data_IF_931160582549
#
_entry.id   IF_931160582549
#
_cell.length_a   1.000
_cell.length_b   1.000
_cell.length_c   1.000
_cell.angle_alpha   90.00
_cell.angle_beta   90.00
_cell.angle_gamma   90.00
#
_symmetry.space_group_name_H-M   'P 1'
#
loop_
_entity.id
_entity.type
_entity.pdbx_description
1 polymer ?
#
# COMPACT_ATOMS: atom_id res chain seq x y z
N UNK A 1 18.51 -0.54 0.54
CA UNK A 1 18.88 0.59 -0.58
C UNK A 1 19.71 0.63 -1.19
N UNK A 2 21.51 0.62 -1.33
CA UNK A 2 22.16 0.54 -2.47
C UNK A 2 21.77 -0.72 -3.28
N UNK A 3 21.73 -2.04 -2.80
CA UNK A 3 21.84 -3.10 -3.69
C UNK A 3 20.54 -2.83 -4.28
N UNK A 4 19.02 -2.62 -3.81
CA UNK A 4 18.53 -3.27 -4.45
C UNK A 4 17.60 -1.95 -5.27
N UNK A 5 17.56 -0.80 -4.52
CA UNK A 5 16.77 0.09 -5.32
C UNK A 5 17.49 1.37 -5.72
N UNK A 6 19.11 1.10 -5.58
CA UNK A 6 20.20 2.47 -6.09
C UNK A 6 20.23 3.40 -5.19
N UNK A 7 19.31 3.49 -4.04
CA UNK A 7 19.25 4.26 -3.29
C UNK A 7 20.65 4.85 -2.14
N UNK A 8 20.89 5.94 -2.08
CA UNK A 8 22.32 6.19 -1.30
C UNK A 8 22.27 7.07 -0.23
N UNK A 9 22.37 6.55 0.81
CA UNK A 9 21.70 7.07 2.28
C UNK A 9 23.70 6.57 3.40
N UNK A 10 23.76 7.16 4.47
CA UNK A 10 24.74 7.56 5.24
C UNK A 10 23.37 6.45 6.79
N UNK A 11 24.55 5.97 7.46
CA UNK A 11 23.91 5.30 8.21
C UNK A 11 22.85 6.32 9.39
N UNK A 12 22.72 7.41 9.24
CA UNK A 12 22.20 8.18 10.12
C UNK A 12 21.18 8.99 10.03
N UNK A 13 20.65 8.59 8.07
CA UNK A 13 19.88 9.12 7.48
C UNK A 13 19.00 7.62 7.66
N UNK A 14 19.66 6.36 8.20
CA UNK A 14 18.69 5.39 8.32
C UNK A 14 17.74 5.80 9.46
N UNK A 15 16.40 5.30 9.66
CA UNK A 15 15.21 4.93 11.00
C UNK A 15 15.11 4.03 11.11
N UNK A 16 15.37 3.04 12.00
CA UNK A 16 14.76 1.75 12.25
C UNK A 16 13.64 1.30 13.28
N UNK A 17 12.38 1.48 13.17
CA UNK A 17 11.46 1.39 13.89
C UNK A 17 10.86 -0.26 14.46
N UNK A 18 9.62 0.12 14.90
CA UNK A 18 8.83 -1.37 15.34
C UNK A 18 7.51 -1.38 14.08
N UNK A 19 7.94 -1.98 12.97
CA UNK A 19 7.62 -1.79 11.64
C UNK A 19 7.65 -0.30 11.16
N UNK A 20 7.48 -1.05 9.36
CA UNK A 20 7.34 0.80 8.68
C UNK A 20 5.79 1.49 9.20
N UNK A 21 4.51 0.48 9.99
CA UNK A 21 4.02 1.40 10.39
C UNK A 21 4.11 2.66 11.17
N UNK A 22 5.36 2.74 12.48
CA UNK A 22 6.01 3.44 13.11
C UNK A 22 6.92 4.28 12.38
N UNK A 23 7.45 3.68 11.11
CA UNK A 23 8.12 4.63 10.24
C UNK A 23 7.41 5.94 9.88
N UNK A 24 6.82 5.15 9.05
CA UNK A 24 5.46 6.04 8.65
C UNK A 24 5.25 7.17 9.46
N UNK A 25 4.04 6.67 10.52
CA UNK A 25 3.69 7.89 11.82
C UNK A 25 5.25 8.82 11.89
N UNK A 26 6.33 8.67 12.47
CA UNK A 26 6.90 8.83 13.01
C UNK A 26 7.40 10.39 11.63
N UNK A 27 7.18 10.06 10.24
CA UNK A 27 7.79 10.94 9.41
C UNK A 27 6.41 11.90 9.04
N UNK A 28 5.44 11.43 9.67
CA UNK A 28 4.17 12.06 9.07
C UNK A 28 3.99 13.11 10.93
N UNK A 29 4.22 12.23 11.49
CA UNK A 29 4.52 13.73 13.05
C UNK A 29 5.54 14.51 13.26
N UNK A 30 6.71 14.25 12.36
CA UNK A 30 8.01 15.31 11.56
C UNK A 30 7.57 16.50 10.72
N UNK A 31 6.99 15.99 10.23
CA UNK A 31 6.50 16.74 8.55
C UNK A 31 5.52 17.53 8.75
N UNK A 32 4.34 17.06 9.36
CA UNK A 32 2.99 17.64 9.13
C UNK A 32 2.49 17.83 10.43
N UNK A 33 2.55 19.88 10.25
CA UNK A 33 1.74 20.68 11.55
C UNK A 33 0.14 20.57 11.25
N UNK A 34 -0.57 21.09 12.66
CA UNK A 34 -1.95 21.00 12.41
C UNK A 34 -2.59 21.99 11.42
N UNK A 35 -3.36 21.34 10.38
CA UNK A 35 -4.26 21.82 9.24
C UNK A 35 -3.33 21.87 7.78
N UNK A 36 -2.32 21.45 8.20
CA UNK A 36 -1.43 21.01 6.46
C UNK A 36 -2.16 19.91 5.70
N UNK A 37 -2.47 19.89 4.63
CA UNK A 37 -2.73 19.05 3.60
C UNK A 37 -1.96 17.54 3.44
N UNK A 38 -2.48 16.66 3.32
CA UNK A 38 -1.23 15.21 3.11
C UNK A 38 -2.19 14.64 2.19
N UNK A 39 -1.75 14.71 0.60
CA UNK A 39 -2.66 14.08 -0.48
C UNK A 39 -2.16 12.20 -0.32
N UNK A 40 -3.54 12.05 -0.37
CA UNK A 40 -3.55 10.18 -0.39
C UNK A 40 -4.36 9.95 -1.33
N UNK A 41 -3.38 9.36 -2.66
CA UNK A 41 -4.22 8.63 -3.96
C UNK A 41 -5.12 7.41 -3.46
N UNK A 42 -6.08 7.42 -3.65
CA UNK A 42 -7.38 6.18 -3.35
C UNK A 42 -6.94 5.38 -4.59
N UNK A 43 -7.31 3.98 -4.26
CA UNK A 43 -7.16 3.41 -2.86
C UNK A 43 -6.05 3.33 -1.87
N UNK A 44 -5.49 3.56 -0.67
CA UNK A 44 -4.63 3.99 0.18
C UNK A 44 -4.65 2.97 1.29
N UNK A 45 -3.53 2.48 2.09
CA UNK A 45 -3.49 2.15 3.12
C UNK A 45 -4.24 2.60 4.44
N UNK A 46 -5.26 1.41 4.77
CA UNK A 46 -5.91 2.33 5.79
C UNK A 46 -5.60 3.11 6.73
N UNK A 47 -3.94 2.52 6.95
CA UNK A 47 -3.83 3.46 8.46
C UNK A 47 -3.14 5.19 8.39
N UNK A 48 -2.98 5.43 6.78
CA UNK A 48 -2.52 6.40 6.71
C UNK A 48 -3.45 7.87 6.74
N UNK A 49 -4.61 7.46 6.84
CA UNK A 49 -5.19 8.82 7.11
C UNK A 49 -5.15 8.91 8.87
N UNK A 50 -5.18 7.81 9.41
CA UNK A 50 -5.52 7.63 10.65
C UNK A 50 -4.00 8.44 10.92
N UNK A 51 -3.02 8.46 10.53
CA UNK A 51 -1.74 8.97 10.88
C UNK A 51 -1.80 10.43 10.76
N UNK A 52 -2.33 10.95 9.68
CA UNK A 52 -2.78 12.07 9.29
C UNK A 52 -3.28 13.13 10.06
N UNK A 53 -4.94 12.47 10.59
CA UNK A 53 -5.53 13.16 11.92
C UNK A 53 -4.31 12.72 12.95
N UNK A 54 -3.59 11.91 13.49
CA UNK A 54 -3.13 11.86 14.79
C UNK A 54 -2.24 13.31 14.57
N UNK A 55 -1.39 13.98 13.51
CA UNK A 55 -0.40 15.03 13.64
C UNK A 55 -1.77 16.08 13.45
N UNK A 56 -2.76 16.06 13.40
CA UNK A 56 -4.04 17.20 13.22
C UNK A 56 -3.41 17.71 11.44
N UNK A 57 -3.15 17.31 11.01
CA UNK A 57 -3.71 17.15 9.33
C UNK A 57 -4.62 17.16 8.79
N UNK A 58 -4.73 17.56 7.42
CA UNK A 58 -5.98 17.25 6.72
C UNK A 58 -5.60 16.41 5.49
N UNK A 59 -6.56 15.28 5.47
CA UNK A 59 -6.11 14.51 4.44
C UNK A 59 -7.05 15.33 3.09
N UNK A 60 -6.45 14.78 1.78
CA UNK A 60 -6.97 15.13 0.70
C UNK A 60 -6.65 14.30 -0.25
N UNK A 61 -7.89 13.57 -0.58
CA UNK A 61 -8.54 12.09 -1.19
C UNK A 61 -8.29 12.48 -2.37
N UNK A 62 -6.65 11.71 -3.33
CA UNK A 62 -6.80 12.13 -4.80
C UNK A 62 -7.52 10.65 -5.10
N UNK A 63 -9.09 11.01 -6.40
CA UNK A 63 -9.72 9.63 -6.49
C UNK A 63 -8.88 9.58 -7.60
N UNK A 64 -8.52 7.78 -8.15
CA UNK A 64 -8.13 6.95 -9.10
C UNK A 64 -8.94 5.77 -9.69
N UNK A 65 -8.75 5.55 -10.33
CA UNK A 65 -9.63 4.37 -11.25
C UNK A 65 -9.61 2.81 -11.30
N UNK A 66 -10.01 1.75 -11.34
CA UNK A 66 -9.21 0.58 -11.80
C UNK A 66 -9.25 1.10 -13.41
N UNK A 67 -9.64 1.40 -14.37
CA UNK A 67 -9.44 1.40 -16.04
C UNK A 67 -7.73 1.92 -15.85
N UNK A 68 -7.38 2.64 -14.79
CA UNK A 68 -6.25 3.00 -15.08
C UNK A 68 -5.19 2.49 -13.84
N UNK A 69 -5.48 1.22 -13.21
CA UNK A 69 -5.16 0.28 -12.06
C UNK A 69 -4.63 1.11 -11.47
N UNK A 70 -5.43 2.08 -10.68
CA UNK A 70 -5.64 2.65 -9.60
C UNK A 70 -4.16 3.38 -9.32
N UNK A 71 -3.74 4.14 -10.44
CA UNK A 71 -2.12 4.48 -10.30
C UNK A 71 -2.87 6.31 -10.31
N UNK A 72 -2.11 7.02 -9.95
CA UNK A 72 -2.05 8.67 -9.99
C UNK A 72 -2.10 8.94 -11.39
N UNK A 73 -2.71 9.66 -11.92
CA UNK A 73 -2.71 10.40 -13.03
C UNK A 73 -1.76 11.92 -12.27
N UNK A 74 -0.76 12.15 -13.32
CA UNK A 74 -0.24 13.55 -12.87
C UNK A 74 -0.46 14.65 -13.38
N UNK A 75 -1.68 14.90 -13.85
CA UNK A 75 -2.00 15.94 -14.24
C UNK A 75 -3.50 16.32 -12.81
N UNK A 76 -3.92 14.94 -12.44
CA UNK A 76 -4.79 15.40 -10.60
C UNK A 76 -4.02 15.17 -9.77
N UNK A 77 -2.59 14.67 -10.00
CA UNK A 77 -1.69 15.31 -8.84
C UNK A 77 -1.56 17.06 -8.53
N UNK A 78 -1.12 17.68 -10.28
CA UNK A 78 -0.35 18.90 -9.98
C UNK A 78 -1.91 19.53 -9.61
N UNK A 79 -2.76 19.24 -9.60
CA UNK A 79 -4.36 20.23 -9.45
C UNK A 79 -4.73 20.05 -8.21
N UNK A 80 -4.35 18.63 -7.80
CA UNK A 80 -4.66 18.71 -5.84
C UNK A 80 -3.32 19.73 -5.06
N UNK A 81 -2.48 19.67 -5.81
CA UNK A 81 -1.46 20.61 -4.71
C UNK A 81 -1.71 22.13 -4.90
N UNK A 82 -1.50 22.77 -3.44
CA UNK A 82 -1.73 24.04 -3.41
C UNK A 82 -0.95 24.33 -2.28
N UNK A 83 -0.94 25.62 -1.60
CA UNK A 83 0.58 26.28 -0.86
C UNK A 83 -0.14 25.71 0.73
N UNK A 84 -0.88 24.82 0.84
CA UNK A 84 -1.14 24.28 1.87
C UNK A 84 -0.53 22.75 1.98
N UNK A 85 -0.51 21.64 1.11
CA UNK A 85 0.15 20.89 0.73
C UNK A 85 1.45 20.85 1.09
N UNK A 86 1.29 19.88 1.87
CA UNK A 86 2.93 19.64 2.92
C UNK A 86 3.65 18.10 2.38
N UNK A 87 2.45 17.10 2.28
CA UNK A 87 2.93 15.73 1.78
C UNK A 87 1.96 15.46 1.02
N UNK A 88 2.83 14.07 0.10
CA UNK A 88 2.05 12.87 -0.67
C UNK A 88 2.67 11.91 -0.22
N UNK A 89 1.47 10.91 0.32
CA UNK A 89 1.98 9.34 0.71
C UNK A 89 1.55 8.35 -0.58
N UNK A 90 2.23 7.27 -1.35
CA UNK A 90 1.84 6.84 -1.67
C UNK A 90 2.40 5.47 -1.71
N UNK A 91 1.85 4.11 -2.40
CA UNK A 91 2.83 3.19 -2.04
C UNK A 91 2.85 2.13 -3.60
N UNK A 92 4.15 1.82 -3.87
CA UNK A 92 4.32 1.01 -5.40
C UNK A 92 5.13 -0.60 -4.62
N UNK A 93 4.71 -1.68 -4.48
CA UNK A 93 3.33 -2.10 -5.26
C UNK A 93 2.60 -1.33 -3.68
N UNK A 94 1.24 -1.48 -4.17
CA UNK A 94 0.02 -1.05 -3.57
C UNK A 94 -0.53 -2.05 -2.72
N UNK A 95 -1.28 -1.51 -1.27
CA UNK A 95 -2.18 -2.15 -0.36
C UNK A 95 -3.20 -1.50 -0.70
N UNK A 96 -4.56 -1.13 -1.29
CA UNK A 96 -5.52 -2.50 -1.65
C UNK A 96 -4.94 -3.05 -2.74
N UNK A 97 -4.69 -2.31 -3.98
CA UNK A 97 -5.21 -2.46 -4.99
C UNK A 97 -4.15 -3.45 -6.22
N UNK A 98 -3.00 -3.35 -5.07
CA UNK A 98 -1.49 -4.55 -5.84
C UNK A 98 -0.76 -3.86 -7.35
N UNK A 99 -1.02 -2.75 -7.69
CA UNK A 99 -0.80 -1.52 -8.78
C UNK A 99 1.06 -1.50 -8.11
N UNK A 100 1.73 -1.42 -9.59
CA UNK A 100 3.23 -1.42 -9.78
C UNK A 100 3.55 -0.52 -10.84
N UNK A 101 3.86 1.10 -10.15
CA UNK A 101 4.25 1.82 -10.80
C UNK A 101 5.70 1.94 -11.81
N UNK A 102 5.32 1.34 -12.96
CA UNK A 102 6.73 1.69 -13.89
C UNK A 102 7.65 2.82 -13.72
N UNK A 103 8.63 2.50 -14.19
CA UNK A 103 9.87 4.05 -14.30
C UNK A 103 8.88 4.84 -15.06
N UNK A 104 9.05 4.85 -16.22
CA UNK A 104 8.00 6.09 -16.72
C UNK A 104 6.88 7.01 -15.84
N UNK A 105 6.14 6.13 -15.10
CA UNK A 105 5.13 6.69 -14.54
C UNK A 105 5.48 7.35 -13.15
N UNK A 106 6.58 6.96 -12.91
CA UNK A 106 7.52 7.29 -11.63
C UNK A 106 8.35 8.47 -12.11
N UNK A 107 9.15 8.62 -13.37
CA UNK A 107 9.12 10.28 -14.15
C UNK A 107 8.10 11.34 -14.19
N UNK A 108 7.24 11.04 -14.48
CA UNK A 108 6.04 11.28 -14.67
C UNK A 108 5.69 12.45 -13.28
N UNK A 109 5.51 11.73 -12.53
CA UNK A 109 5.36 11.77 -11.24
C UNK A 109 5.98 12.79 -10.38
N UNK A 110 7.68 12.33 -10.51
CA UNK A 110 8.76 13.32 -10.16
C UNK A 110 8.11 14.94 -10.75
N UNK A 111 8.48 14.58 -12.00
CA UNK A 111 8.25 16.24 -13.24
C UNK A 111 7.32 16.83 -12.39
N UNK A 112 6.28 16.69 -11.65
CA UNK A 112 5.36 17.58 -11.16
C UNK A 112 5.91 17.29 -9.53
N UNK A 113 6.18 16.84 -8.78
CA UNK A 113 7.00 16.69 -7.85
C UNK A 113 7.72 18.21 -7.60
N UNK A 114 8.94 17.79 -8.87
CA UNK A 114 10.22 18.99 -8.90
C UNK A 114 9.45 20.62 -9.43
N UNK A 115 8.41 20.51 -9.97
CA UNK A 115 7.77 21.97 -9.80
C UNK A 115 7.06 22.60 -8.73
N UNK A 116 6.84 21.50 -7.71
CA UNK A 116 6.33 21.84 -6.32
C UNK A 116 7.22 21.28 -5.26
N UNK A 117 8.07 22.09 -4.95
CA UNK A 117 9.44 22.42 -3.99
C UNK A 117 9.17 22.44 -2.85
N UNK A 118 7.57 22.46 -2.09
CA UNK A 118 7.38 22.31 -0.75
C UNK A 118 6.51 21.40 -0.39
N UNK A 119 6.64 20.21 -1.54
CA UNK A 119 5.73 19.25 -1.26
C UNK A 119 6.83 18.02 -1.02
N UNK A 120 6.82 17.30 0.42
CA UNK A 120 7.94 15.81 0.62
C UNK A 120 7.01 14.75 0.36
N UNK A 121 7.53 13.27 -0.15
CA UNK A 121 6.49 12.60 -0.20
C UNK A 121 7.27 10.98 0.89
N UNK A 122 6.21 10.60 1.03
CA UNK A 122 6.60 9.42 1.61
C UNK A 122 6.36 8.29 0.45
N UNK A 123 7.52 7.39 -0.14
CA UNK A 123 6.71 6.41 -0.71
C UNK A 123 7.32 5.13 0.22
N UNK A 124 6.00 4.24 0.42
CA UNK A 124 6.52 3.13 0.79
C UNK A 124 6.36 1.84 -0.35
N UNK A 125 7.04 1.74 0.26
CA UNK A 125 8.07 0.57 -0.68
C UNK A 125 8.18 -1.25 -0.23
N UNK A 126 7.26 -1.19 0.94
CA UNK A 126 7.11 -2.55 1.62
C UNK A 126 6.98 -3.64 0.61
N UNK A 127 6.67 -3.55 0.15
CA UNK A 127 6.04 -5.00 -0.67
C UNK A 127 7.14 -4.78 -2.15
N UNK A 128 8.32 -4.22 -2.48
CA UNK A 128 9.67 -4.45 -3.44
C UNK A 128 9.27 -5.37 -3.80
N UNK A 129 9.74 -6.64 -2.81
CA UNK A 129 9.86 -7.75 -3.51
C UNK A 129 9.10 -8.80 -3.64
N UNK A 130 7.84 -8.39 -3.41
CA UNK A 130 6.45 -8.77 -4.15
C UNK A 130 6.31 -8.28 -5.34
N UNK A 131 6.56 -8.28 -6.05
CA UNK A 131 6.34 -7.57 -7.37
C UNK A 131 6.73 -8.25 -8.92
N UNK A 132 5.91 -8.35 -9.47
CA UNK A 132 6.09 -9.30 -10.74
C UNK A 132 6.40 -8.78 -12.08
N UNK A 133 6.71 -7.53 -11.70
CA UNK A 133 7.29 -6.70 -13.17
C UNK A 133 8.81 -7.25 -13.20
N UNK A 134 9.53 -7.76 -12.09
CA UNK A 134 10.52 -7.70 -12.03
C UNK A 134 11.80 -6.63 -11.93
N UNK A 135 11.28 -5.78 -11.88
CA UNK A 135 11.72 -4.36 -11.61
C UNK A 135 11.02 -3.41 -11.07
N UNK A 136 11.84 -2.89 -9.79
CA UNK A 136 10.93 -1.71 -9.23
C UNK A 136 11.73 -0.21 -9.51
N UNK A 137 10.84 0.35 -9.14
CA UNK A 137 10.92 2.03 -10.14
C UNK A 137 10.85 2.44 -8.12
N UNK A 138 11.51 3.32 -7.91
CA UNK A 138 12.03 3.79 -6.87
C UNK A 138 12.14 5.59 -7.21
N UNK A 139 10.92 6.27 -6.61
CA UNK A 139 10.93 7.95 -6.68
C UNK A 139 12.34 8.48 -6.02
N UNK A 140 12.31 7.55 -4.78
CA UNK A 140 14.02 8.42 -4.09
C UNK A 140 15.07 7.95 -5.03
N UNK A 141 15.03 7.26 -6.06
CA UNK A 141 16.30 7.49 -6.84
C UNK A 141 16.33 8.34 -8.18
N UNK A 142 14.92 9.46 -8.37
CA UNK A 142 14.96 10.35 -9.06
C UNK A 142 15.64 11.61 -8.87
N UNK A 143 16.13 11.91 -10.06
CA UNK A 143 17.26 13.53 -9.46
C UNK A 143 16.30 14.47 -9.50
N UNK A 144 16.71 15.55 -8.41
CA UNK A 144 16.31 16.35 -8.04
C UNK A 144 14.99 16.83 -7.34
N UNK A 145 14.44 15.61 -6.53
CA UNK A 145 13.75 15.19 -5.41
C UNK A 145 14.28 14.64 -4.13
N UNK A 146 15.57 14.05 -4.25
CA UNK A 146 15.82 13.03 -3.61
C UNK A 146 15.82 13.13 -1.92
N UNK A 147 16.05 14.74 -1.82
CA UNK A 147 15.93 15.46 -0.43
C UNK A 147 15.00 15.58 0.01
N UNK A 148 13.52 15.57 -0.72
CA UNK A 148 12.46 15.15 -0.02
C UNK A 148 11.13 14.30 -0.30
N UNK A 149 12.51 12.92 -0.73
CA UNK A 149 11.17 11.58 -0.91
C UNK A 149 11.94 10.53 0.49
N UNK A 150 11.00 10.33 1.06
CA UNK A 150 11.12 9.44 2.35
C UNK A 150 11.07 8.34 2.12
N UNK A 151 12.18 6.90 1.80
CA UNK A 151 11.46 5.68 1.31
C UNK A 151 11.30 4.61 2.87
N UNK A 152 10.60 3.82 2.82
CA UNK A 152 9.97 3.15 3.60
C UNK A 152 10.37 2.02 2.91
N UNK A 153 10.67 1.10 4.03
CA UNK A 153 10.90 -0.04 3.58
C UNK A 153 10.80 -1.35 5.06
N UNK A 154 11.19 -2.47 4.82
CA UNK A 154 11.38 -3.26 6.03
C UNK A 154 11.05 -4.59 5.74
N UNK A 155 11.24 -5.66 6.86
CA UNK A 155 11.57 -6.88 6.44
C UNK A 155 10.03 -8.07 6.82
N UNK A 156 8.80 -6.94 6.70
CA UNK A 156 7.68 -7.74 7.20
C UNK A 156 6.95 -8.73 5.99
N UNK A 157 7.42 -8.22 4.59
CA UNK A 157 6.16 -8.72 3.84
C UNK A 157 7.35 -9.32 2.72
N UNK A 158 8.65 -8.90 2.52
CA UNK A 158 9.39 -9.55 1.45
C UNK A 158 9.73 -10.87 2.10
N UNK A 159 10.33 -10.85 3.29
CA UNK A 159 10.76 -11.85 4.04
C UNK A 159 9.80 -12.60 4.75
N UNK A 160 8.51 -12.07 4.71
CA UNK A 160 7.32 -13.10 5.83
C UNK A 160 7.95 -13.26 7.24
N UNK A 161 8.22 -11.94 7.56
CA UNK A 161 8.92 -11.47 9.14
C UNK A 161 7.46 -10.24 10.04
N UNK A 162 6.00 -10.89 9.39
CA UNK A 162 5.50 -9.90 10.37
C UNK A 162 5.54 -9.62 11.51
N UNK A 163 5.80 -10.60 12.35
CA UNK A 163 5.74 -10.64 13.82
C UNK A 163 7.55 -10.13 14.48
N UNK A 164 7.65 -10.14 13.85
CA UNK A 164 9.22 -9.57 14.02
C UNK A 164 9.40 -8.08 14.21
N UNK A 165 8.28 -7.34 13.64
CA UNK A 165 8.08 -5.76 14.03
C UNK A 165 9.49 -4.99 13.72
N UNK A 166 10.10 -5.06 12.58
CA UNK A 166 11.05 -4.25 11.99
C UNK A 166 10.81 -3.72 10.52
N UNK A 167 10.64 -2.24 10.84
CA UNK A 167 10.65 -1.58 9.54
C UNK A 167 11.72 -0.29 9.62
N UNK A 168 11.75 0.01 8.47
CA UNK A 168 12.61 1.67 8.24
C UNK A 168 12.67 2.62 7.16
N UNK A 169 13.23 3.42 7.76
CA UNK A 169 13.17 4.70 6.48
C UNK A 169 14.85 4.73 6.15
N UNK A 170 15.17 5.37 4.43
CA UNK A 170 16.08 6.18 4.23
C UNK A 170 15.51 7.48 4.32
N UNK A 171 15.37 8.95 4.70
CA UNK A 171 15.60 9.78 4.73
C UNK A 171 16.52 11.00 4.34
N UNK A 172 16.37 12.17 4.07
CA UNK A 172 17.24 13.52 4.37
C UNK A 172 17.57 13.33 5.82
N UNK A 173 18.71 13.35 6.31
CA UNK A 173 19.78 13.79 7.58
C UNK A 173 18.29 14.45 8.83
N UNK A 174 18.08 15.76 8.19
CA UNK A 174 17.38 16.41 9.38
C UNK A 174 16.16 15.58 9.66
N UNK A 175 15.42 15.28 8.47
CA UNK A 175 14.28 14.01 8.65
C UNK A 175 14.25 12.82 9.84
N UNK A 176 15.50 12.08 9.16
CA UNK A 176 16.11 11.21 9.49
C UNK A 176 15.91 11.51 11.43
N UNK A 177 16.91 12.69 11.79
CA UNK A 177 16.99 13.12 13.09
C UNK A 177 15.95 13.22 13.68
N UNK A 178 14.80 14.27 13.22
CA UNK A 178 13.37 14.02 13.68
C UNK A 178 12.73 13.23 14.25
N UNK A 179 12.88 11.96 13.27
CA UNK A 179 11.77 10.83 13.17
C UNK A 179 12.63 9.97 15.03
N UNK A 180 14.19 9.73 14.49
CA UNK A 180 14.54 9.54 15.90
C UNK A 180 14.65 10.02 17.10
N UNK A 181 14.61 11.41 16.85
CA UNK A 181 13.96 12.26 18.68
C UNK A 181 12.45 11.68 18.60
N UNK A 182 11.18 11.78 18.37
CA UNK A 182 10.40 10.89 18.26
C UNK A 182 10.22 9.88 18.49
N UNK A 183 10.69 8.83 17.95
CA UNK A 183 10.72 7.22 17.93
C UNK A 183 11.41 7.21 19.63
N UNK A 184 12.50 7.98 20.02
CA UNK A 184 13.27 8.14 21.27
C UNK A 184 12.61 8.39 22.42
N UNK A 185 11.41 9.30 22.39
CA UNK A 185 10.29 9.54 23.55
C UNK A 185 9.04 8.39 23.73
N UNK A 186 8.60 7.69 22.40
CA UNK A 186 7.09 6.66 22.30
C UNK A 186 8.06 5.52 22.84
N UNK A 187 8.64 4.40 21.34
CA UNK A 187 9.37 3.25 21.47
C UNK A 187 10.27 3.33 22.08
N UNK A 188 11.72 4.19 21.94
CA UNK A 188 13.14 4.11 22.21
C UNK A 188 13.57 3.73 20.76
N UNK A 189 13.85 2.21 20.58
CA UNK A 189 14.41 1.31 19.37
C UNK A 189 13.43 -0.27 19.38
N UNK A 190 13.47 -0.84 18.37
CA UNK A 190 12.89 -2.10 17.90
C UNK A 190 13.78 -3.05 19.01
N UNK A 191 13.33 -4.05 19.02
CA UNK A 191 14.09 -5.48 20.07
C UNK A 191 15.47 -5.59 19.05
N UNK A 192 16.36 -5.78 19.75
CA UNK A 192 17.65 -6.10 19.28
C UNK A 192 18.01 -7.43 18.45
N UNK A 193 16.69 -8.72 19.25
CA UNK A 193 16.84 -9.78 18.58
C UNK A 193 16.33 -9.44 17.02
N UNK A 194 15.56 -9.17 16.78
CA UNK A 194 14.57 -8.52 15.67
C UNK A 194 15.29 -7.63 14.56
N UNK A 195 16.36 -6.95 14.97
CA UNK A 195 17.02 -6.06 14.45
C UNK A 195 18.72 -6.69 13.86
N UNK A 196 19.07 -8.54 14.41
CA UNK A 196 20.11 -9.01 14.40
C UNK A 196 18.78 -10.04 13.10
N UNK A 197 18.34 -10.27 13.22
CA UNK A 197 17.22 -10.91 12.37
C UNK A 197 17.47 -10.24 10.66
N UNK A 198 16.59 -9.02 11.31
CA UNK A 198 16.79 -8.04 9.93
C UNK A 198 17.68 -8.00 9.30
N UNK A 199 19.07 -7.68 10.38
CA UNK A 199 20.40 -7.97 9.41
C UNK A 199 20.74 -9.00 8.40
N UNK A 200 20.55 -10.20 9.21
CA UNK A 200 20.61 -11.26 8.38
C UNK A 200 19.48 -11.32 6.84
N UNK A 201 18.71 -11.09 7.31
CA UNK A 201 17.69 -11.04 6.40
C UNK A 201 18.39 -10.40 4.92
N UNK A 202 18.53 -9.27 5.33
CA UNK A 202 19.01 -8.03 4.48
C UNK A 202 20.53 -8.10 3.19
N UNK A 203 21.19 -9.45 4.46
CA UNK A 203 22.11 -9.43 3.61
C UNK A 203 22.48 -10.93 2.62
N UNK A 204 21.19 -11.68 3.09
CA UNK A 204 20.89 -12.74 1.93
C UNK A 204 20.71 -12.04 0.66
N UNK A 205 20.68 -13.58 -0.44
CA UNK A 205 20.63 -13.04 -1.60
C UNK A 205 18.92 -12.66 -2.06
N UNK A 206 18.75 -11.74 -3.01
CA UNK A 206 17.47 -11.31 -2.83
C UNK A 206 16.51 -12.56 -3.66
N UNK A 207 17.38 -12.80 -4.24
CA UNK A 207 16.55 -14.75 -5.19
C UNK A 207 15.95 -15.34 -3.58
N UNK A 208 15.93 -15.10 -2.25
CA UNK A 208 15.18 -15.56 -1.42
C UNK A 208 13.50 -15.56 -1.48
N UNK A 209 13.35 -14.66 -2.17
CA UNK A 209 12.07 -14.14 -2.29
C UNK A 209 11.16 -14.93 -3.89
N UNK A 210 11.83 -14.92 -4.18
CA UNK A 210 11.72 -15.71 -5.62
C UNK A 210 10.59 -16.66 -5.64
N UNK A 211 10.93 -17.57 -4.42
CA UNK A 211 9.96 -18.88 -4.52
C UNK A 211 8.83 -18.01 -4.00
N UNK A 212 8.59 -17.67 -2.98
CA UNK A 212 7.72 -16.83 -2.58
C UNK A 212 6.59 -15.92 -3.96
N UNK A 213 6.97 -15.08 -4.37
CA UNK A 213 6.89 -14.58 -5.61
C UNK A 213 6.48 -15.27 -6.36
N UNK A 214 6.57 -16.30 -6.87
CA UNK A 214 6.11 -17.40 -7.32
C UNK A 214 4.97 -17.81 -7.42
N UNK A 215 4.89 -18.66 -6.14
CA UNK A 215 3.75 -18.73 -5.65
C UNK A 215 2.47 -17.88 -5.20
N UNK A 216 3.12 -16.38 -4.88
CA UNK A 216 1.51 -15.15 -4.82
C UNK A 216 1.21 -14.90 -6.53
N UNK A 217 2.59 -15.01 -7.43
CA UNK A 217 1.91 -15.13 -8.70
C UNK A 217 1.03 -15.95 -9.84
N UNK A 218 1.03 -17.46 -8.82
CA UNK A 218 0.01 -18.15 -9.17
C UNK A 218 -1.14 -18.25 -8.60
N UNK A 219 -1.50 -17.74 -7.22
CA UNK A 219 -2.65 -17.47 -6.23
C UNK A 219 -2.96 -16.28 -6.98
N UNK A 220 -2.41 -14.93 -7.61
CA UNK A 220 -3.19 -14.09 -8.04
C UNK A 220 -4.03 -14.54 -9.53
N UNK A 221 -3.18 -15.61 -10.62
CA UNK A 221 -3.58 -15.46 -11.59
C UNK A 221 -4.94 -16.55 -11.33
N UNK A 222 -5.16 -17.34 -10.73
CA UNK A 222 -6.15 -18.32 -9.81
C UNK A 222 -7.31 -17.43 -9.96
N UNK A 223 -6.81 -16.45 -8.79
CA UNK A 223 -7.93 -15.36 -8.40
C UNK A 223 -8.39 -14.69 -8.94
N UNK A 224 -8.05 -14.03 -10.23
CA UNK A 224 -8.28 -13.06 -11.16
C UNK A 224 -9.53 -13.76 -12.09
N UNK A 225 -8.91 -15.41 -12.11
CA UNK A 225 -9.31 -15.97 -13.30
C UNK A 225 -10.62 -16.54 -12.97
N UNK A 226 -11.06 -16.65 -11.52
CA UNK A 226 -12.12 -17.54 -10.54
C UNK A 226 -13.12 -15.91 -11.14
N UNK A 227 -12.47 -14.83 -10.09
CA UNK A 227 -13.07 -13.48 -9.54
C UNK A 227 -13.74 -13.18 -10.93
N UNK A 228 -13.38 -13.28 -11.73
CA UNK A 228 -13.61 -12.35 -13.06
C UNK A 228 -14.76 -12.90 -13.67
N UNK A 229 -15.07 -14.69 -13.67
CA UNK A 229 -16.60 -15.23 -13.88
C UNK A 229 -17.33 -15.19 -13.11
N UNK A 230 -17.19 -14.20 -11.97
CA UNK A 230 -18.50 -14.25 -11.12
C UNK A 230 -19.13 -12.64 -11.92
N UNK A 231 -20.45 -12.90 -12.19
CA UNK A 231 -21.13 -11.21 -12.45
C UNK A 231 -21.18 -10.83 -11.43
N UNK A 232 -21.02 -9.17 -11.92
CA UNK A 232 -20.90 -8.07 -10.59
C UNK A 232 -19.49 -8.06 -10.54
N UNK A 233 -18.35 -8.84 -10.58
CA UNK A 233 -17.19 -8.42 -10.57
C UNK A 233 -16.27 -7.77 -11.55
N UNK A 234 -15.80 -6.21 -11.24
CA UNK A 234 -14.51 -5.83 -12.54
C UNK A 234 -13.50 -6.14 -11.73
N UNK A 235 -12.45 -6.63 -12.20
CA UNK A 235 -11.02 -7.06 -11.38
C UNK A 235 -10.01 -6.91 -12.25
N UNK A 236 -9.24 -5.81 -11.73
CA UNK A 236 -7.57 -5.34 -11.94
C UNK A 236 -6.95 -6.78 -12.13
N UNK A 237 -5.87 -6.33 -12.79
CA UNK A 237 -4.68 -7.36 -12.60
C UNK A 237 -3.20 -6.24 -11.95
N UNK A 238 -3.20 -7.02 -10.74
CA UNK A 238 -2.14 -6.26 -9.99
C UNK A 238 -0.90 -7.06 -10.15
N UNK A 239 0.26 -6.26 -10.27
CA UNK A 239 1.64 -6.41 -10.64
C UNK A 239 2.54 -6.22 -9.47
N UNK A 240 1.62 -6.64 -7.66
CA UNK A 240 2.41 -6.92 -7.07
C UNK A 240 2.11 -7.16 -5.81
N UNK A 241 2.22 -6.93 -4.21
CA UNK A 241 1.84 -7.56 -3.49
C UNK A 241 1.02 -8.77 -3.19
N UNK A 242 -0.29 -9.02 -2.20
CA UNK A 242 -0.90 -10.34 -2.26
C UNK A 242 -2.13 -10.04 -2.59
N UNK A 243 -2.67 -8.66 -3.01
CA UNK A 243 -4.18 -8.50 -2.54
C UNK A 243 -4.86 -8.65 -4.17
N UNK A 244 -6.34 -8.33 -4.58
CA UNK A 244 -7.12 -8.16 -5.74
C UNK A 244 -8.05 -7.40 -4.94
N UNK A 245 -8.42 -6.07 -6.12
CA UNK A 245 -9.54 -4.99 -5.27
C UNK A 245 -10.82 -4.79 -6.21
N UNK A 246 -11.11 -5.56 -6.45
CA UNK A 246 -12.43 -5.94 -8.12
C UNK A 246 -13.48 -4.63 -7.14
N UNK A 247 -14.00 -3.95 -8.28
CA UNK A 247 -15.31 -3.30 -8.29
C UNK A 247 -15.91 -4.18 -8.14
N UNK A 248 -17.13 -3.82 -7.18
CA UNK A 248 -18.48 -4.85 -7.43
C UNK A 248 -20.01 -4.20 -6.97
N UNK A 249 -19.67 -2.39 -7.61
CA UNK A 249 -20.73 -1.46 -7.28
C UNK A 249 -21.73 -1.91 -8.23
N UNK A 250 -21.35 -3.21 -9.67
CA UNK A 250 -23.00 -3.14 -10.20
C UNK A 250 -23.60 -4.33 -9.12
N UNK A 251 -23.35 -4.66 -8.13
CA UNK A 251 -24.25 -5.83 -7.06
C UNK A 251 -24.55 -5.07 -6.06
N UNK A 252 -24.47 -3.50 -5.96
CA UNK A 252 -25.37 -2.95 -5.32
C UNK A 252 -26.83 -2.44 -5.40
N UNK A 253 -27.62 -2.53 -4.93
CA UNK A 253 -28.88 -2.60 -4.95
C UNK A 253 -29.52 -3.75 -4.85
N UNK A 254 -28.72 -4.78 -4.66
CA UNK A 254 -29.47 -6.45 -5.20
C UNK A 254 -29.73 -6.98 -3.63
N UNK A 255 -30.80 -7.70 -3.98
CA UNK A 255 -31.43 -8.57 -2.81
C UNK A 255 -31.23 -9.44 -2.30
N UNK A 256 -31.39 -9.95 -1.04
CA UNK A 256 -31.07 -11.31 -0.42
C UNK A 256 -31.89 -12.00 0.81
N UNK A 257 -32.00 -12.71 1.08
CA UNK A 257 -32.95 -12.65 2.58
C UNK A 257 -33.10 -12.22 3.54
N UNK A 258 -31.40 -11.53 3.94
CA UNK A 258 -31.31 -10.72 4.74
C UNK A 258 -31.11 -9.24 4.78
N UNK A 259 -32.20 -8.42 3.55
CA UNK A 259 -31.75 -7.14 3.35
C UNK A 259 -30.92 -7.13 1.72
N UNK A 260 -30.93 -6.00 1.22
CA UNK A 260 -30.41 -5.25 0.17
C UNK A 260 -28.85 -4.95 0.70
N UNK A 261 -28.23 -4.50 -1.11
CA UNK A 261 -26.12 -4.77 -0.58
C UNK A 261 -26.60 -3.43 -0.62
N UNK A 262 -26.30 -2.38 -0.39
CA UNK A 262 -26.77 -1.29 -0.46
C UNK A 262 -25.10 -0.18 -0.60
N UNK A 263 -23.74 -0.63 -0.64
CA UNK A 263 -22.80 -0.45 0.09
C UNK A 263 -21.67 -2.00 -0.55
N UNK A 264 -20.07 -1.41 -0.41
CA UNK A 264 -19.30 -2.42 0.01
C UNK A 264 -19.25 -3.13 1.21
N UNK A 265 -19.48 -2.32 2.04
CA UNK A 265 -19.60 -3.26 3.50
C UNK A 265 -20.62 -4.19 3.79
N UNK A 266 -21.70 -3.68 3.25
CA UNK A 266 -22.97 -4.46 3.93
C UNK A 266 -22.66 -5.96 2.53
N UNK A 267 -22.22 -5.69 1.27
CA UNK A 267 -21.33 -6.91 0.74
C UNK A 267 -20.62 -7.73 1.37
N UNK A 268 -19.49 -6.98 1.91
CA UNK A 268 -18.23 -7.59 2.77
C UNK A 268 -18.72 -8.76 3.95
N UNK A 269 -19.95 -7.52 5.10
CA UNK A 269 -20.72 -8.62 5.53
C UNK A 269 -21.70 -9.82 5.17
N UNK A 270 -22.04 -9.49 4.19
CA UNK A 270 -23.51 -10.71 3.14
C UNK A 270 -21.88 -11.90 2.82
N UNK A 271 -21.00 -11.29 2.98
CA UNK A 271 -20.24 -12.64 1.98
C UNK A 271 -19.20 -12.98 3.29
N UNK A 272 -19.05 -12.89 4.63
CA UNK A 272 -18.67 -12.85 5.85
C UNK A 272 -20.07 -13.91 6.29
N UNK A 273 -21.39 -13.50 6.14
CA UNK A 273 -22.58 -14.21 6.87
C UNK A 273 -22.74 -15.74 6.19
N UNK A 274 -22.79 -15.38 4.94
CA UNK A 274 -23.41 -16.11 3.65
C UNK A 274 -22.27 -17.28 3.00
N UNK A 275 -21.23 -16.59 3.01
CA UNK A 275 -20.39 -17.51 2.07
C UNK A 275 -19.33 -17.92 3.01
N UNK A 276 -19.10 -17.38 4.28
CA UNK A 276 -17.68 -17.50 5.12
C UNK A 276 -16.36 -17.04 4.67
N UNK A 277 -16.56 -15.85 3.76
CA UNK A 277 -15.47 -15.41 3.42
C UNK A 277 -15.28 -13.65 3.63
N UNK A 278 -13.85 -13.55 4.88
CA UNK A 278 -13.74 -12.50 4.56
C UNK A 278 -13.20 -11.37 3.90
N UNK A 279 -13.69 -10.14 3.82
CA UNK A 279 -13.20 -9.65 3.38
C UNK A 279 -13.30 -7.98 3.18
N UNK A 280 -12.43 -7.11 2.97
CA UNK A 280 -12.47 -5.62 3.61
C UNK A 280 -13.16 -4.49 2.58
N UNK A 281 -13.84 -3.79 3.22
CA UNK A 281 -14.39 -2.97 2.35
C UNK A 281 -13.90 -1.92 1.69
N UNK A 282 -13.90 -1.41 0.48
CA UNK A 282 -13.10 -0.67 -0.29
C UNK A 282 -13.21 0.79 0.37
N UNK A 283 -14.34 1.25 1.21
CA UNK A 283 -14.66 2.38 2.10
C UNK A 283 -13.41 2.67 2.82
N UNK A 284 -12.76 1.71 3.62
CA UNK A 284 -11.79 2.00 4.10
C UNK A 284 -10.50 2.29 3.98
N UNK A 285 -10.30 2.20 2.11
CA UNK A 285 -9.10 2.06 1.54
C UNK A 285 -9.61 3.95 0.74
N UNK A 286 -10.61 4.54 1.15
CA UNK A 286 -10.59 5.95 0.09
C UNK A 286 -11.95 5.56 -1.19
N UNK A 287 -11.87 3.89 -1.91
CA UNK A 287 -12.71 3.61 -2.54
C UNK A 287 -13.78 3.13 -2.26
N UNK A 288 -15.25 3.08 -2.28
CA UNK A 288 -16.51 2.69 -1.64
C UNK A 288 -16.86 1.68 -2.55
N UNK A 289 -16.50 1.88 -3.88
CA UNK A 289 -16.99 0.47 -4.93
C UNK A 289 -16.89 -0.64 -4.61
N UNK A 290 -15.39 -0.64 -4.11
CA UNK A 290 -14.65 -2.20 -4.21
C UNK A 290 -14.74 -2.53 -3.01
N UNK A 291 -13.87 -4.12 -2.75
CA UNK A 291 -13.57 -4.98 -1.83
C UNK A 291 -12.24 -5.64 -1.88
N UNK A 292 -11.45 -5.37 -0.82
CA UNK A 292 -10.11 -6.11 -1.18
C UNK A 292 -10.03 -7.53 -0.38
N UNK A 293 -9.98 -8.32 -1.19
CA UNK A 293 -9.36 -9.34 -1.60
C UNK A 293 -7.95 -10.10 -0.62
N UNK A 294 -6.91 -11.09 0.05
CA UNK A 294 -6.22 -11.15 0.43
C UNK A 294 -5.75 -12.65 -0.39
N UNK A 295 -4.63 -12.89 -1.18
CA UNK A 295 -4.18 -14.50 -1.95
C UNK A 295 -3.26 -14.92 -0.96
N UNK A 296 -2.59 -14.42 0.23
CA UNK A 296 -2.03 -15.18 0.98
C UNK A 296 -2.43 -16.44 1.92
N UNK A 297 -2.96 -16.79 1.38
CA UNK A 297 -3.67 -18.17 1.64
C UNK A 297 -3.28 -19.20 0.73
N UNK A 298 -3.75 -20.85 0.96
CA UNK A 298 -3.22 -22.02 0.47
C UNK A 298 -4.42 -22.10 -0.92
N UNK A 299 -3.88 -22.42 -2.39
CA UNK A 299 -4.58 -22.69 -3.56
C UNK A 299 -6.29 -23.06 -2.90
N UNK A 300 -6.20 -23.96 -2.40
CA UNK A 300 -7.05 -24.86 -2.35
C UNK A 300 -8.28 -23.76 -1.03
N UNK A 301 -7.55 -23.37 0.14
CA UNK A 301 -8.89 -22.12 0.76
C UNK A 301 -9.18 -21.27 -0.40
N UNK A 302 -8.25 -20.72 -1.50
CA UNK A 302 -8.78 -19.49 -2.36
C UNK A 302 -9.44 -19.99 -3.80
N UNK A 303 -9.41 -20.88 -3.90
CA UNK A 303 -10.98 -21.95 -4.66
C UNK A 303 -11.80 -22.06 -4.30
N UNK A 304 -11.79 -22.58 -3.17
CA UNK A 304 -12.69 -22.48 -1.76
C UNK A 304 -13.39 -21.42 -1.85
N UNK A 305 -12.84 -20.00 -1.58
CA UNK A 305 -13.36 -18.88 -1.32
C UNK A 305 -14.04 -18.35 -2.64
N UNK A 306 -13.55 -18.77 -3.79
CA UNK A 306 -14.38 -18.12 -5.18
C UNK A 306 -15.38 -19.13 -5.40
N UNK A 307 -15.77 -20.00 -4.88
CA UNK A 307 -16.93 -21.16 -5.12
C UNK A 307 -17.80 -20.32 -4.36
N UNK A 308 -17.47 -20.14 -3.14
CA UNK A 308 -18.49 -19.66 -1.84
C UNK A 308 -19.21 -18.24 -1.89
N UNK A 309 -18.02 -17.44 -3.06
CA UNK A 309 -18.22 -16.08 -3.36
C UNK A 309 -19.14 -16.36 -4.63
N UNK A 310 -18.68 -17.12 -5.44
CA UNK A 310 -20.29 -17.24 -7.01
C UNK A 310 -21.52 -18.11 -6.42
N UNK A 311 -21.25 -18.70 -5.95
CA UNK A 311 -23.14 -19.45 -4.81
C UNK A 311 -23.39 -18.26 -4.08
N UNK A 312 -23.39 -17.31 -3.46
CA UNK A 312 -23.81 -16.29 -2.68
C UNK A 312 -24.09 -15.12 -3.54
N UNK A 313 -23.15 -14.80 -4.62
CA UNK A 313 -24.03 -13.96 -6.04
C UNK A 313 -24.95 -14.23 -6.51
N UNK A 314 -24.72 -15.64 -7.04
CA UNK A 314 -26.01 -15.98 -7.96
C UNK A 314 -27.14 -16.72 -7.35
N UNK A 315 -27.45 -16.05 -5.92
CA UNK A 315 -28.82 -16.05 -5.41
C UNK A 315 -29.44 -14.71 -5.23
N UNK A 316 -28.40 -13.71 -5.50
CA UNK A 316 -28.69 -11.80 -5.72
C UNK A 316 -29.58 -11.30 -6.55
N UNK A 317 -30.74 -11.28 -6.58
CA UNK A 317 -31.90 -10.86 -7.19
C UNK A 317 -31.69 -8.97 -7.30
#
# INVERSE_FOLDING_TARGET
FKRDNGLHFDADQIVVSNGAKQSITNVVLALVDPGEEVILPAPYWVSYADMVAFAGGKTVILPTRIEEDFKINPEALEAAINANTRLLIYSSPCNPSGSVYTQEEIDALAAVLIRNPHVFVISDEIYELINFTGKHASLGAIEGIQDRVITVNGVSKGFAMTGWRLGYIGAPHWIAKACTKIQGQVTSAPCSIAQVAAGAAMDADPSIADEMKAAFLQRRDLMIDGLSSIPGFKVNRPMGAFYLFPDVSSLFGKSHAGGTIANASDFSLYLLEKAHVATVAGSAFGTPECIRLSYAASEEQLLEAVRRIAEAVSVLQ
#
